data_IF_546520886255
#
_entry.id   IF_546520886255
#
_cell.length_a   1.000
_cell.length_b   1.000
_cell.length_c   1.000
_cell.angle_alpha   90.00
_cell.angle_beta   90.00
_cell.angle_gamma   90.00
#
_symmetry.space_group_name_H-M   'P 1'
#
loop_
_entity.id
_entity.type
_entity.pdbx_description
1 polymer ?
#
# COMPACT_ATOMS: atom_id res chain seq x y z
N UNK A 1 10.89 15.93 -36.19
CA UNK A 1 10.08 15.93 -35.41
C UNK A 1 8.68 15.07 -35.91
N UNK A 2 8.67 14.99 -37.68
CA UNK A 2 7.33 14.35 -37.33
C UNK A 2 7.06 13.01 -36.67
N UNK A 3 7.92 12.37 -36.79
CA UNK A 3 8.51 10.63 -36.60
C UNK A 3 7.75 10.25 -35.12
N UNK A 4 7.45 11.44 -34.07
CA UNK A 4 7.29 11.06 -32.83
C UNK A 4 6.04 9.98 -32.54
N UNK A 5 4.99 10.83 -33.26
CA UNK A 5 3.72 10.74 -33.26
C UNK A 5 3.31 9.22 -34.27
N UNK A 6 4.11 8.85 -35.47
CA UNK A 6 4.06 8.11 -35.78
C UNK A 6 3.44 6.45 -35.41
N UNK A 7 2.87 5.34 -36.22
CA UNK A 7 2.92 4.29 -35.76
C UNK A 7 4.10 3.42 -36.15
N UNK A 8 4.43 2.73 -34.84
CA UNK A 8 5.65 1.78 -35.00
C UNK A 8 6.72 3.18 -34.60
N UNK A 9 6.72 4.14 -34.09
CA UNK A 9 8.47 5.13 -33.90
C UNK A 9 8.83 4.41 -32.61
N UNK A 10 8.08 3.65 -31.72
CA UNK A 10 8.62 3.01 -30.60
C UNK A 10 9.68 1.80 -31.06
N UNK A 11 11.06 2.11 -30.37
CA UNK A 11 11.98 1.21 -29.93
C UNK A 11 11.77 0.05 -29.39
N UNK A 12 10.50 0.35 -28.48
CA UNK A 12 10.08 -0.85 -27.78
C UNK A 12 8.59 -1.57 -29.02
N UNK A 13 8.62 -3.10 -28.87
CA UNK A 13 7.87 -3.36 -29.63
C UNK A 13 7.91 -5.11 -28.55
N UNK A 14 6.32 -5.65 -28.40
CA UNK A 14 6.78 -7.21 -26.99
C UNK A 14 6.61 -7.65 -28.12
N UNK A 15 5.85 -9.17 -27.75
CA UNK A 15 6.05 -10.32 -28.17
C UNK A 15 4.83 -10.74 -29.37
N UNK A 16 3.52 -10.05 -29.25
CA UNK A 16 2.35 -9.91 -29.86
C UNK A 16 2.61 -9.50 -31.38
N UNK A 17 2.02 -10.09 -32.04
CA UNK A 17 2.72 -10.41 -34.00
C UNK A 17 1.22 -8.95 -34.02
N UNK A 18 2.06 -7.92 -34.92
CA UNK A 18 1.76 -6.48 -35.26
C UNK A 18 0.38 -7.05 -36.28
N UNK A 19 -0.55 -6.24 -36.05
CA UNK A 19 -1.89 -6.00 -37.04
C UNK A 19 -2.34 -7.41 -37.29
N UNK A 20 -2.07 -8.26 -35.79
CA UNK A 20 -2.39 -10.05 -36.69
C UNK A 20 -4.28 -10.16 -36.89
N UNK A 21 -4.60 -8.93 -35.35
CA UNK A 21 -5.96 -9.05 -35.74
C UNK A 21 -6.96 -8.17 -35.89
N UNK A 22 -6.38 -6.70 -36.35
CA UNK A 22 -6.67 -5.45 -37.12
C UNK A 22 -5.80 -4.91 -37.73
N UNK A 23 -6.04 -4.03 -38.44
CA UNK A 23 -4.95 -3.20 -39.62
C UNK A 23 -4.96 -2.05 -39.07
N UNK A 24 -6.04 -1.61 -37.84
CA UNK A 24 -6.06 -0.48 -37.05
C UNK A 24 -5.07 -0.38 -36.05
N UNK A 25 -4.99 -1.30 -35.52
CA UNK A 25 -4.52 -1.72 -33.81
C UNK A 25 -3.13 -2.51 -34.25
N UNK A 26 -1.95 -2.17 -33.61
CA UNK A 26 -0.67 -2.80 -33.39
C UNK A 26 -0.40 -4.20 -33.33
N UNK A 27 -0.45 -4.10 -31.29
CA UNK A 27 -1.29 -5.21 -30.51
C UNK A 27 -2.14 -5.30 -30.16
N UNK A 28 -3.00 -6.33 -30.68
CA UNK A 28 -4.52 -6.32 -30.46
C UNK A 28 -4.86 -6.74 -28.62
N UNK A 29 -4.30 -7.73 -28.44
CA UNK A 29 -4.57 -8.01 -27.09
C UNK A 29 -3.92 -7.49 -25.75
N UNK A 30 -2.53 -6.81 -26.31
CA UNK A 30 -2.04 -5.67 -25.46
C UNK A 30 -2.73 -4.37 -25.20
N UNK A 31 -3.46 -4.23 -26.10
CA UNK A 31 -4.36 -3.23 -26.63
C UNK A 31 -5.91 -3.18 -25.49
N UNK A 32 -6.13 -4.43 -25.59
CA UNK A 32 -7.73 -4.77 -25.28
C UNK A 32 -7.77 -5.28 -23.96
N UNK A 33 -6.12 -5.64 -23.35
CA UNK A 33 -6.25 -5.97 -21.77
C UNK A 33 -6.08 -4.78 -21.22
N UNK A 34 -5.40 -3.63 -21.78
CA UNK A 34 -5.33 -2.34 -20.93
C UNK A 34 -6.43 -1.52 -20.48
N UNK A 35 -7.75 -2.31 -21.56
CA UNK A 35 -9.13 -2.11 -20.58
C UNK A 35 -9.78 -2.39 -18.83
N UNK A 36 -9.02 -3.68 -18.57
CA UNK A 36 -9.32 -3.93 -17.53
C UNK A 36 -9.33 -2.44 -16.55
N UNK A 37 -8.51 -1.32 -16.90
CA UNK A 37 -8.24 -0.75 -16.25
C UNK A 37 -8.93 0.25 -15.62
N UNK A 38 -10.07 -0.03 -17.10
CA UNK A 38 -11.37 1.45 -16.80
C UNK A 38 -12.81 0.64 -15.75
N UNK A 39 -11.96 -0.85 -15.61
CA UNK A 39 -13.05 -1.59 -14.75
C UNK A 39 -12.65 -1.68 -12.95
N UNK A 40 -11.40 -2.12 -13.37
CA UNK A 40 -10.79 -1.99 -12.01
C UNK A 40 -10.95 -0.91 -11.07
N UNK A 41 -10.66 0.26 -11.53
CA UNK A 41 -9.92 1.31 -10.98
C UNK A 41 -11.28 2.54 -10.57
N UNK A 42 -12.47 2.10 -11.27
CA UNK A 42 -13.84 2.76 -10.84
C UNK A 42 -14.17 2.07 -9.47
N UNK A 43 -13.50 0.56 -9.69
CA UNK A 43 -14.52 -0.06 -8.89
C UNK A 43 -13.68 0.33 -7.47
N UNK A 44 -12.43 0.49 -7.63
CA UNK A 44 -11.18 0.52 -6.13
C UNK A 44 -11.54 2.12 -5.43
N UNK A 45 -12.27 2.94 -6.87
CA UNK A 45 -12.19 4.16 -6.11
C UNK A 45 -13.69 4.15 -5.51
N UNK A 46 -14.88 3.26 -5.71
CA UNK A 46 -15.84 3.13 -4.83
C UNK A 46 -15.13 2.37 -3.56
N UNK A 47 -14.62 1.37 -3.46
CA UNK A 47 -14.65 0.79 -2.27
C UNK A 47 -13.76 1.70 -1.41
N UNK A 48 -12.68 2.34 -2.09
CA UNK A 48 -11.75 2.95 -1.07
C UNK A 48 -12.15 4.24 -0.41
N UNK A 49 -13.41 4.74 -1.02
CA UNK A 49 -14.04 6.06 -0.61
C UNK A 49 -14.55 6.34 0.76
N UNK A 50 -14.82 5.20 1.80
CA UNK A 50 -15.11 5.65 3.11
C UNK A 50 -13.85 6.08 3.95
N UNK A 51 -12.70 5.26 3.26
CA UNK A 51 -11.38 5.66 4.02
C UNK A 51 -10.75 6.90 3.29
N UNK A 52 -10.79 7.05 2.14
CA UNK A 52 -10.79 8.28 1.44
C UNK A 52 -11.28 9.76 2.53
N UNK A 53 -12.22 9.23 2.56
CA UNK A 53 -13.24 10.27 3.07
C UNK A 53 -12.29 10.54 4.82
N UNK A 54 -12.17 10.15 5.44
CA UNK A 54 -11.55 9.71 6.47
C UNK A 54 -10.02 10.63 6.59
N UNK A 55 -9.50 9.47 5.44
CA UNK A 55 -8.05 9.92 5.47
C UNK A 55 -7.65 10.73 4.23
N UNK A 56 -7.85 11.41 3.10
CA UNK A 56 -7.43 12.14 2.26
C UNK A 56 -8.33 11.63 1.37
N UNK A 57 -8.58 12.88 0.71
CA UNK A 57 -8.93 12.62 -0.81
C UNK A 57 -8.27 12.17 -1.97
N UNK A 58 -7.31 12.98 -1.46
CA UNK A 58 -5.93 12.83 -2.54
C UNK A 58 -5.95 10.92 -2.92
N UNK A 59 -6.50 9.98 -2.11
CA UNK A 59 -6.16 8.63 -2.24
C UNK A 59 -7.13 8.64 -3.63
N UNK A 60 -8.52 9.17 -4.28
CA UNK A 60 -8.96 9.17 -5.38
C UNK A 60 -7.91 9.57 -6.67
N UNK A 61 -7.47 10.54 -6.30
CA UNK A 61 -5.71 10.87 -7.54
C UNK A 61 -5.54 9.83 -7.98
N UNK A 62 -5.13 9.05 -6.94
CA UNK A 62 -4.34 7.76 -7.45
C UNK A 62 -4.87 6.86 -8.38
N UNK A 63 -6.24 6.74 -8.10
CA UNK A 63 -7.06 6.11 -9.05
C UNK A 63 -7.81 6.01 -10.26
N UNK A 64 -8.09 7.93 -10.34
CA UNK A 64 -8.17 8.62 -11.21
C UNK A 64 -6.85 8.16 -12.01
N UNK A 65 -6.08 8.75 -11.90
CA UNK A 65 -4.25 8.23 -12.82
C UNK A 65 -4.20 6.92 -13.41
N UNK A 66 -4.84 5.85 -12.07
CA UNK A 66 -4.54 4.13 -13.02
C UNK A 66 -5.38 4.36 -14.25
N UNK A 67 -6.81 5.30 -14.30
CA UNK A 67 -7.51 4.99 -15.38
C UNK A 67 -7.04 5.81 -16.38
N UNK A 68 -5.76 6.98 -16.92
CA UNK A 68 -4.44 7.56 -17.47
C UNK A 68 -3.97 6.18 -17.84
N UNK A 69 -3.55 5.41 -16.82
CA UNK A 69 -2.78 4.54 -17.19
C UNK A 69 -2.62 3.75 -18.29
N UNK A 70 -4.17 3.27 -17.78
CA UNK A 70 -5.02 2.50 -18.77
C UNK A 70 -5.28 2.92 -20.48
N UNK A 71 -5.71 3.78 -20.23
CA UNK A 71 -5.91 5.01 -21.65
C UNK A 71 -4.06 4.84 -22.21
N UNK A 72 -3.10 5.31 -21.89
CA UNK A 72 -2.14 5.38 -22.45
C UNK A 72 -1.58 3.97 -22.76
N UNK A 73 -1.31 3.39 -21.92
CA UNK A 73 -1.14 1.93 -22.39
C UNK A 73 -1.83 1.53 -23.83
N UNK A 74 -2.90 1.56 -23.50
CA UNK A 74 -3.99 1.71 -25.00
C UNK A 74 -3.66 1.80 -25.74
N UNK A 75 -3.42 3.44 -25.78
CA UNK A 75 -3.07 4.20 -27.22
C UNK A 75 -1.46 3.85 -27.44
N UNK A 76 -1.05 3.17 -26.76
CA UNK A 76 0.45 2.81 -26.69
C UNK A 76 0.50 1.29 -27.81
N UNK A 77 -0.13 0.62 -27.43
CA UNK A 77 -0.54 -0.40 -27.76
C UNK A 77 -1.25 -0.95 -29.08
N UNK A 78 -2.13 0.46 -29.16
CA UNK A 78 -2.75 0.60 -30.45
C UNK A 78 -1.64 1.38 -31.75
N UNK A 79 -0.62 1.65 -31.21
CA UNK A 79 0.22 2.90 -32.15
C UNK A 79 1.71 2.38 -32.13
N UNK A 80 2.11 1.81 -31.10
CA UNK A 80 3.48 1.56 -30.88
C UNK A 80 4.40 2.97 -31.29
N UNK A 81 3.46 3.93 -30.76
CA UNK A 81 4.17 5.76 -31.06
C UNK A 81 4.90 5.59 -29.99
N UNK A 82 6.60 6.40 -29.84
CA UNK A 82 6.95 6.78 -28.98
C UNK A 82 6.53 8.07 -28.12
N UNK A 83 5.65 8.75 -28.52
CA UNK A 83 4.81 9.10 -27.73
C UNK A 83 3.94 8.53 -26.84
N UNK A 84 3.06 7.54 -27.38
CA UNK A 84 2.25 6.59 -26.79
C UNK A 84 3.14 6.03 -25.14
N UNK A 85 4.09 5.35 -26.35
CA UNK A 85 5.25 4.44 -24.70
C UNK A 85 5.86 5.55 -23.81
N UNK A 86 6.01 6.99 -24.46
CA UNK A 86 6.18 7.85 -23.27
C UNK A 86 5.12 8.61 -22.51
N UNK A 87 4.31 8.33 -22.79
CA UNK A 87 2.49 8.47 -21.89
C UNK A 87 2.90 7.28 -21.36
N UNK A 88 2.34 6.28 -21.59
CA UNK A 88 2.19 4.85 -20.66
C UNK A 88 3.40 4.79 -19.77
N UNK A 89 4.31 5.55 -19.82
CA UNK A 89 6.12 4.81 -18.77
C UNK A 89 5.70 5.68 -18.08
N UNK A 90 5.57 7.01 -18.80
CA UNK A 90 5.72 8.03 -17.20
C UNK A 90 4.18 8.12 -16.69
N UNK A 91 3.58 7.98 -16.88
CA UNK A 91 1.88 7.98 -16.62
C UNK A 91 1.88 6.78 -15.09
N UNK A 92 2.71 6.05 -15.50
CA UNK A 92 2.70 4.61 -14.42
C UNK A 92 4.08 5.34 -13.18
N UNK A 93 4.85 5.98 -13.87
CA UNK A 93 6.02 7.08 -12.83
C UNK A 93 5.15 7.44 -11.92
N UNK A 94 4.49 8.41 -12.39
CA UNK A 94 3.29 9.67 -11.57
C UNK A 94 2.60 8.92 -10.50
N UNK A 95 1.94 7.77 -10.95
CA UNK A 95 0.72 6.70 -10.53
C UNK A 95 1.53 6.73 -8.84
N UNK A 96 2.92 5.82 -8.84
CA UNK A 96 3.66 6.20 -8.20
C UNK A 96 4.00 6.58 -6.81
N UNK A 97 4.78 7.75 -8.10
CA UNK A 97 5.21 9.13 -7.44
C UNK A 97 3.85 9.33 -6.16
N UNK A 98 2.78 9.85 -6.59
CA UNK A 98 1.61 10.22 -5.79
C UNK A 98 1.00 9.16 -4.64
N UNK A 99 1.35 7.67 -5.16
CA UNK A 99 0.58 6.40 -3.97
C UNK A 99 2.23 6.49 -2.68
N UNK A 100 3.07 6.65 -2.97
CA UNK A 100 4.36 6.89 -2.49
C UNK A 100 4.26 8.08 -1.51
N UNK A 101 3.82 9.44 -1.97
CA UNK A 101 3.67 10.74 -1.38
C UNK A 101 2.53 10.49 -0.52
N UNK A 102 1.29 9.47 -0.90
CA UNK A 102 0.64 9.53 0.19
C UNK A 102 0.44 8.25 1.20
N UNK A 103 0.94 7.31 0.90
CA UNK A 103 0.64 6.12 1.80
C UNK A 103 2.24 5.42 2.43
N UNK A 104 3.14 6.21 1.76
CA UNK A 104 4.73 5.63 2.42
C UNK A 104 4.59 6.09 4.12
N UNK A 105 5.62 4.88 4.82
CA UNK A 105 4.67 4.73 6.04
C UNK A 105 5.45 5.52 6.98
N UNK A 106 4.99 7.15 7.87
CA UNK A 106 6.11 7.40 8.27
C UNK A 106 7.35 7.58 9.69
N UNK A 107 6.79 6.12 9.67
CA UNK A 107 8.21 5.62 10.59
C UNK A 107 9.53 5.21 10.04
N UNK A 108 9.14 4.93 8.44
CA UNK A 108 10.09 4.79 7.62
C UNK A 108 10.57 6.16 6.75
N UNK A 109 10.22 7.31 7.09
CA UNK A 109 10.64 8.75 7.17
C UNK A 109 11.89 8.68 7.06
N UNK A 110 12.80 9.33 5.69
CA UNK A 110 14.65 9.90 6.14
C UNK A 110 14.29 10.51 7.43
N UNK A 111 15.74 10.63 8.66
CA UNK A 111 15.61 11.65 9.51
C UNK A 111 15.33 12.92 9.65
N UNK A 112 16.09 13.32 8.36
CA UNK A 112 15.80 14.95 7.98
C UNK A 112 14.56 15.03 7.69
N UNK A 113 13.07 14.10 7.59
CA UNK A 113 11.56 14.45 7.31
C UNK A 113 11.14 14.44 8.12
N UNK A 114 10.56 15.41 8.86
CA UNK A 114 9.22 15.10 9.52
C UNK A 114 8.24 15.13 9.45
N UNK A 115 7.33 15.66 8.08
CA UNK A 115 5.78 15.99 8.21
C UNK A 115 5.95 15.16 6.44
N UNK A 116 4.61 15.46 6.42
CA UNK A 116 4.19 14.49 5.18
C UNK A 116 4.09 15.36 4.14
N UNK A 117 4.28 16.69 3.80
CA UNK A 117 4.26 18.09 3.23
C UNK A 117 5.35 17.88 2.41
N UNK A 118 6.79 18.25 3.05
CA UNK A 118 8.14 17.91 3.14
C UNK A 118 8.58 17.04 2.24
N UNK A 119 7.84 15.28 2.94
CA UNK A 119 8.57 14.42 1.82
C UNK A 119 7.28 14.17 0.57
N UNK A 120 6.25 14.81 0.36
CA UNK A 120 5.51 14.93 -1.08
C UNK A 120 6.33 15.72 -1.54
N UNK A 121 6.69 16.95 -1.54
CA UNK A 121 7.61 17.91 -1.94
C UNK A 121 8.76 17.32 -2.55
N UNK A 122 9.58 16.38 -1.44
CA UNK A 122 10.68 15.72 -2.11
C UNK A 122 10.58 14.47 -3.35
N UNK A 123 9.72 13.98 -3.42
CA UNK A 123 8.59 12.42 -3.86
C UNK A 123 8.68 13.64 -5.14
N UNK A 124 8.16 14.59 -5.38
CA UNK A 124 7.60 15.43 -6.74
C UNK A 124 8.85 15.88 -7.60
N UNK A 125 9.77 16.83 -6.13
CA UNK A 125 11.50 17.23 -6.94
C UNK A 125 11.98 15.84 -8.25
N UNK A 126 11.97 14.65 -6.95
CA UNK A 126 12.70 13.47 -7.96
C UNK A 126 12.21 12.91 -8.76
N UNK A 127 10.48 13.06 -9.07
CA UNK A 127 9.69 12.85 -10.19
C UNK A 127 10.10 13.41 -11.07
N UNK A 128 10.23 14.89 -10.92
CA UNK A 128 9.94 15.51 -12.24
C UNK A 128 11.39 15.61 -12.89
N UNK A 129 12.81 15.19 -12.05
CA UNK A 129 13.76 14.92 -12.64
C UNK A 129 13.91 13.83 -13.11
N UNK A 130 13.23 12.73 -12.47
CA UNK A 130 13.20 11.57 -13.51
C UNK A 130 12.37 11.32 -14.73
N UNK A 131 11.03 12.41 -14.83
CA UNK A 131 10.31 12.29 -15.76
C UNK A 131 11.40 13.22 -17.50
N UNK A 132 12.30 13.99 -16.47
CA UNK A 132 13.45 14.58 -17.74
C UNK A 132 14.10 13.99 -18.23
N UNK A 133 14.69 13.15 -17.37
CA UNK A 133 15.80 12.10 -17.34
C UNK A 133 15.12 10.93 -18.55
N UNK A 134 14.12 10.57 -18.60
CA UNK A 134 13.37 9.22 -18.95
C UNK A 134 13.52 9.56 -20.73
N UNK A 135 13.49 11.13 -21.17
CA UNK A 135 13.64 11.24 -22.58
C UNK A 135 14.84 10.83 -23.11
N UNK A 136 15.85 10.81 -21.99
CA UNK A 136 17.84 10.67 -22.09
C UNK A 136 17.59 8.78 -22.42
N UNK A 137 17.14 8.61 -22.26
CA UNK A 137 17.38 6.84 -22.39
C UNK A 137 15.96 6.11 -21.68
N UNK A 138 14.59 6.42 -22.92
CA UNK A 138 13.32 5.80 -22.45
C UNK A 138 13.25 4.22 -21.93
N UNK A 139 14.51 3.66 -22.53
CA UNK A 139 14.65 1.73 -22.47
C UNK A 139 14.82 1.93 -20.68
N UNK A 140 15.84 2.66 -20.30
CA UNK A 140 16.19 2.95 -19.10
C UNK A 140 15.04 2.44 -17.72
N UNK A 141 13.71 3.61 -17.97
CA UNK A 141 12.91 3.88 -17.25
C UNK A 141 12.17 2.80 -16.86
N UNK A 142 11.76 1.67 -17.50
CA UNK A 142 11.25 -0.12 -17.31
C UNK A 142 12.57 -0.52 -16.18
N UNK A 143 13.43 -0.32 -16.43
CA UNK A 143 14.55 -1.04 -15.11
C UNK A 143 13.92 -0.16 -14.08
N UNK A 144 14.35 1.45 -13.78
CA UNK A 144 14.45 2.27 -13.12
C UNK A 144 12.84 1.86 -12.04
N UNK A 145 11.86 1.59 -12.82
CA UNK A 145 10.57 1.10 -11.97
C UNK A 145 10.55 -0.33 -11.62
N UNK A 146 10.72 -1.19 -12.30
CA UNK A 146 11.26 -2.70 -11.36
C UNK A 146 12.32 -1.86 -10.14
N UNK A 147 13.08 -1.40 -9.67
CA UNK A 147 13.58 -1.45 -8.91
C UNK A 147 12.81 -0.70 -7.68
N UNK A 148 12.25 0.27 -8.50
CA UNK A 148 10.85 0.76 -7.05
C UNK A 148 10.25 -0.30 -6.82
N UNK A 149 9.23 -0.65 -7.66
CA UNK A 149 9.02 -2.14 -6.87
C UNK A 149 9.80 -3.47 -6.14
N UNK A 150 10.66 -3.48 -5.90
CA UNK A 150 11.71 -4.28 -5.34
C UNK A 150 11.44 -3.44 -3.54
N UNK A 151 11.88 -1.90 -3.57
CA UNK A 151 11.60 -1.34 -2.46
C UNK A 151 10.63 -0.89 -2.15
N UNK A 152 9.26 -1.34 -3.11
CA UNK A 152 7.61 -1.32 -2.35
C UNK A 152 7.54 -2.78 -1.32
N UNK A 153 8.27 -3.24 -2.33
CA UNK A 153 8.55 -5.08 -1.59
C UNK A 153 9.11 -4.92 -0.22
N UNK A 154 10.14 -4.61 -0.17
CA UNK A 154 11.09 -4.45 1.05
C UNK A 154 9.96 -3.66 2.30
N UNK A 155 9.55 -2.19 1.90
CA UNK A 155 8.58 -1.90 2.30
C UNK A 155 7.45 -2.90 2.99
N UNK A 156 6.79 -3.10 2.49
CA UNK A 156 5.79 -4.12 2.58
C UNK A 156 6.51 -5.48 4.25
N UNK A 157 7.25 -6.01 3.24
CA UNK A 157 7.91 -6.94 4.22
C UNK A 157 7.98 -6.69 5.81
N UNK A 158 8.72 -5.82 5.69
CA UNK A 158 8.89 -4.59 7.09
C UNK A 158 7.81 -4.12 7.83
N UNK A 159 6.64 -3.85 6.77
CA UNK A 159 5.21 -3.67 7.46
C UNK A 159 4.63 -5.17 8.39
N UNK A 160 4.69 -5.82 7.08
CA UNK A 160 4.23 -6.98 7.72
C UNK A 160 4.42 -8.35 8.67
N UNK A 161 6.15 -7.73 8.92
CA UNK A 161 6.63 -8.68 10.07
C UNK A 161 5.71 -8.24 11.59
N UNK A 162 5.17 -6.91 11.95
CA UNK A 162 4.60 -6.88 12.95
C UNK A 162 3.17 -7.27 12.88
N UNK A 163 2.49 -7.45 11.90
CA UNK A 163 1.03 -7.79 11.94
C UNK A 163 0.74 -8.84 11.67
N UNK A 164 -0.32 -9.30 13.15
CA UNK A 164 -0.79 -10.31 13.57
C UNK A 164 -2.36 -10.83 12.94
N UNK A 165 -2.91 -9.59 11.90
CA UNK A 165 -4.11 -10.11 11.08
C UNK A 165 -3.85 -11.19 9.95
N UNK A 166 -4.75 -12.35 9.99
CA UNK A 166 -4.23 -13.10 8.86
C UNK A 166 -5.57 -13.08 7.84
N UNK A 167 -6.17 -12.02 7.96
CA UNK A 167 -6.64 -11.51 6.89
C UNK A 167 -6.03 -10.74 5.98
N UNK A 168 -5.08 -9.45 6.99
CA UNK A 168 -4.29 -8.91 5.99
C UNK A 168 -3.03 -9.52 5.51
N UNK A 169 -2.53 -10.88 6.06
CA UNK A 169 -1.64 -11.74 6.29
C UNK A 169 -1.76 -12.15 5.02
N UNK A 170 -2.87 -12.82 4.61
CA UNK A 170 -3.80 -13.46 3.20
C UNK A 170 -3.34 -12.42 1.87
N UNK A 171 -3.83 -11.35 2.57
CA UNK A 171 -4.13 -10.27 1.60
C UNK A 171 -2.47 -10.22 0.49
N UNK A 172 -1.73 -9.72 1.59
CA UNK A 172 0.06 -9.65 1.53
C UNK A 172 0.41 -10.64 0.53
N UNK A 173 0.45 -12.02 0.78
CA UNK A 173 0.48 -12.84 0.27
C UNK A 173 0.02 -12.87 -1.57
N UNK A 174 -1.40 -12.77 -1.56
CA UNK A 174 -2.14 -12.94 -2.84
C UNK A 174 -1.95 -11.54 -3.23
N UNK A 175 -0.98 -10.47 -2.87
CA UNK A 175 -1.07 -9.47 -3.49
C UNK A 175 0.44 -9.34 -4.37
N UNK A 176 1.64 -10.08 -3.33
CA UNK A 176 2.89 -10.54 -3.79
C UNK A 176 2.95 -11.56 -4.81
N UNK A 177 2.52 -11.97 -5.12
CA UNK A 177 1.68 -13.63 -5.82
C UNK A 177 1.67 -13.06 -7.01
N UNK A 178 0.49 -12.21 -7.06
CA UNK A 178 0.17 -11.87 -8.32
C UNK A 178 1.04 -11.00 -8.77
N UNK A 179 1.80 -9.83 -8.21
CA UNK A 179 2.98 -9.22 -8.61
C UNK A 179 3.82 -9.91 -9.14
N UNK A 180 4.66 -10.93 -8.42
CA UNK A 180 5.52 -11.82 -8.88
C UNK A 180 5.12 -12.60 -10.27
N UNK A 181 4.39 -13.15 -10.45
CA UNK A 181 3.63 -13.37 -11.49
C UNK A 181 3.30 -12.73 -12.57
N UNK A 182 2.78 -11.08 -12.81
CA UNK A 182 2.76 -10.19 -13.42
C UNK A 182 4.07 -10.12 -14.13
N UNK A 183 5.51 -9.95 -13.25
CA UNK A 183 6.85 -9.33 -13.26
C UNK A 183 7.06 -10.78 -14.32
N UNK A 184 6.80 -12.07 -13.88
CA UNK A 184 6.98 -13.27 -14.52
C UNK A 184 6.51 -13.13 -16.10
N UNK A 185 5.22 -13.14 -16.12
CA UNK A 185 4.75 -12.92 -17.13
C UNK A 185 5.43 -11.47 -18.21
N UNK A 186 5.66 -10.63 -17.62
CA UNK A 186 6.62 -9.22 -18.51
C UNK A 186 7.77 -9.40 -18.95
N UNK A 187 8.59 -10.27 -18.13
CA UNK A 187 10.02 -10.72 -18.39
C UNK A 187 9.77 -11.82 -19.54
N UNK A 188 9.34 -12.54 -19.29
CA UNK A 188 8.84 -14.02 -19.89
C UNK A 188 8.63 -13.03 -21.48
N UNK A 189 7.82 -12.50 -21.48
CA UNK A 189 7.45 -12.01 -22.31
C UNK A 189 8.44 -11.28 -23.76
N UNK A 190 9.43 -10.18 -22.56
CA UNK A 190 10.49 -9.67 -23.18
C UNK A 190 11.78 -10.37 -23.56
N UNK A 191 12.02 -11.40 -22.80
CA UNK A 191 13.40 -11.92 -23.00
C UNK A 191 13.19 -13.01 -23.88
N UNK A 192 12.03 -13.79 -23.78
CA UNK A 192 11.79 -15.33 -23.70
C UNK A 192 10.79 -15.39 -25.06
N UNK A 193 10.51 -14.17 -25.84
CA UNK A 193 9.48 -14.33 -27.17
C UNK A 193 9.88 -15.08 -27.90
N UNK A 194 11.11 -15.28 -28.70
CA UNK A 194 11.36 -16.34 -29.56
C UNK A 194 11.13 -18.12 -29.18
N UNK A 195 10.75 -17.73 -28.23
CA UNK A 195 10.23 -19.60 -27.43
C UNK A 195 8.82 -19.05 -27.25
N UNK A 196 7.96 -17.94 -27.33
CA UNK A 196 6.40 -18.44 -27.17
C UNK A 196 6.48 -18.19 -28.46
N UNK A 197 7.05 -17.35 -29.43
CA UNK A 197 6.31 -17.77 -30.70
C UNK A 197 6.69 -19.06 -31.15
N UNK A 198 7.73 -19.80 -30.87
CA UNK A 198 7.12 -20.90 -31.29
C UNK A 198 6.71 -22.29 -30.77
N UNK A 199 5.59 -21.70 -29.69
CA UNK A 199 4.65 -22.16 -28.98
C UNK A 199 3.13 -21.08 -29.26
N UNK A 200 3.25 -20.45 -30.42
CA UNK A 200 2.03 -19.63 -30.78
C UNK A 200 1.73 -18.79 -29.65
N UNK A 201 2.15 -18.49 -28.33
CA UNK A 201 1.14 -17.97 -27.69
C UNK A 201 2.68 -16.39 -26.65
N UNK A 202 1.71 -16.09 -27.60
CA UNK A 202 2.49 -14.16 -27.64
C UNK A 202 1.32 -13.34 -26.67
N UNK A 203 0.82 -13.62 -25.69
CA UNK A 203 -0.13 -12.69 -24.68
C UNK A 203 0.58 -12.68 -23.57
N UNK A 204 1.56 -12.31 -22.97
CA UNK A 204 1.62 -12.75 -21.99
C UNK A 204 1.77 -11.36 -21.53
N UNK A 205 2.74 -10.22 -22.24
CA UNK A 205 1.89 -8.82 -21.58
C UNK A 205 0.77 -8.61 -21.92
N UNK A 206 -0.12 -8.88 -22.37
CA UNK A 206 -1.67 -8.39 -22.21
C UNK A 206 -1.63 -9.02 -20.82
N UNK A 207 -1.71 -10.49 -20.80
CA UNK A 207 -1.65 -11.33 -18.97
C UNK A 207 -1.45 -10.16 -18.06
N UNK A 208 0.01 -9.47 -18.30
CA UNK A 208 0.57 -8.69 -17.10
C UNK A 208 -0.34 -7.26 -16.90
N UNK A 209 -0.89 -7.07 -18.16
CA UNK A 209 -2.01 -5.86 -17.74
C UNK A 209 -3.05 -6.40 -16.36
N UNK A 210 -3.71 -7.47 -16.97
CA UNK A 210 -4.79 -7.95 -15.87
C UNK A 210 -3.70 -7.97 -14.17
N UNK A 211 -2.79 -8.48 -14.74
CA UNK A 211 -2.63 -9.19 -13.41
C UNK A 211 -1.71 -8.36 -12.47
N UNK A 212 -1.35 -6.85 -13.55
CA UNK A 212 -0.82 -5.88 -12.39
C UNK A 212 -1.40 -5.27 -11.96
N UNK A 213 -3.10 -5.09 -12.46
CA UNK A 213 -3.93 -4.05 -11.93
C UNK A 213 -4.26 -4.58 -11.04
N UNK A 214 -4.42 -6.10 -10.87
CA UNK A 214 -5.06 -6.25 -9.63
C UNK A 214 -4.64 -6.23 -8.57
N UNK A 215 -2.57 -6.78 -8.84
CA UNK A 215 -1.89 -6.80 -7.39
C UNK A 215 -1.92 -5.44 -6.71
N UNK A 216 -2.40 -4.35 -7.44
CA UNK A 216 -2.13 -2.97 -7.27
C UNK A 216 -3.20 -2.72 -6.47
N UNK A 217 -4.58 -3.09 -7.15
CA UNK A 217 -5.77 -3.56 -6.21
C UNK A 217 -5.76 -3.84 -4.69
N UNK A 218 -4.82 -5.41 -4.49
CA UNK A 218 -5.05 -6.11 -3.38
C UNK A 218 -3.80 -5.19 -2.71
N UNK A 219 -3.34 -4.81 -2.97
CA UNK A 219 -1.89 -4.14 -2.25
C UNK A 219 -2.25 -2.97 -2.07
N UNK A 220 -2.60 -1.89 -2.70
CA UNK A 220 -3.61 -0.39 -2.49
C UNK A 220 -4.77 -0.81 -0.93
N UNK A 221 -5.48 -1.67 -0.84
CA UNK A 221 -6.54 -2.42 0.33
C UNK A 221 -5.46 -2.65 1.55
N UNK A 222 -4.43 -3.40 1.02
CA UNK A 222 -3.49 -3.52 2.43
C UNK A 222 -3.09 -2.82 2.81
N UNK A 223 -1.97 -1.68 2.13
CA UNK A 223 -1.66 -0.33 2.63
C UNK A 223 -2.88 0.71 3.13
N UNK A 224 -3.91 0.52 2.61
CA UNK A 224 -4.94 1.58 2.92
C UNK A 224 -5.20 1.29 4.54
N UNK A 225 -5.43 -0.50 4.69
CA UNK A 225 -5.54 -0.98 6.22
C UNK A 225 -4.46 -0.59 6.66
N UNK A 226 -3.45 -0.91 6.92
CA UNK A 226 -2.34 -0.56 7.96
C UNK A 226 -1.92 0.87 7.72
N UNK A 227 -2.15 2.06 6.59
CA UNK A 227 -2.61 3.29 6.91
C UNK A 227 -3.60 3.90 8.51
N UNK A 228 -4.84 3.07 7.84
CA UNK A 228 -5.51 3.75 8.52
C UNK A 228 -5.84 3.02 10.44
N UNK A 229 -4.87 2.13 10.43
CA UNK A 229 -4.25 1.68 11.88
C UNK A 229 -3.71 2.82 12.43
N UNK A 230 -2.64 3.35 11.93
CA UNK A 230 -1.51 3.56 12.23
C UNK A 230 -2.15 5.83 11.99
N UNK A 231 -2.90 5.83 11.35
CA UNK A 231 -2.85 7.53 10.78
C UNK A 231 -4.44 7.76 11.56
N UNK A 232 -5.49 6.93 11.62
CA UNK A 232 -6.74 7.12 12.00
C UNK A 232 -7.16 6.32 13.10
N UNK A 233 -6.55 7.47 14.30
CA UNK A 233 -6.80 6.96 15.89
C UNK A 233 -8.11 6.24 15.94
N UNK A 234 -9.16 6.97 15.74
CA UNK A 234 -10.42 6.54 16.13
C UNK A 234 -11.35 5.35 15.18
N UNK A 235 -10.05 4.97 14.12
CA UNK A 235 -10.97 3.76 13.34
C UNK A 235 -10.83 2.73 14.02
N UNK A 236 -11.48 1.29 13.23
CA UNK A 236 -11.50 0.22 13.27
C UNK A 236 -11.73 -0.70 12.32
N UNK A 237 -10.39 -0.41 11.57
CA UNK A 237 -10.70 -0.80 10.06
C UNK A 237 -10.75 -2.36 9.96
N UNK A 238 -11.80 -2.25 9.02
CA UNK A 238 -11.70 -4.10 8.72
C UNK A 238 -11.78 -4.61 7.55
N UNK A 239 -10.75 -6.00 7.20
CA UNK A 239 -10.80 -6.29 5.64
C UNK A 239 -12.27 -7.08 5.61
N UNK A 240 -13.06 -6.76 4.68
CA UNK A 240 -14.45 -7.72 4.16
C UNK A 240 -13.68 -7.86 3.15
N UNK A 241 -14.71 -9.11 1.88
CA UNK A 241 -14.65 -9.62 0.71
C UNK A 241 -16.07 -8.64 -0.10
N UNK A 242 -16.07 -8.09 -0.78
CA UNK A 242 -16.95 -7.71 -1.81
C UNK A 242 -17.30 -8.26 -3.02
N UNK A 243 -18.63 -8.78 -3.45
CA UNK A 243 -19.60 -8.37 -2.75
C UNK A 243 -19.81 -9.09 -1.38
N UNK A 244 -20.35 -8.60 -0.49
CA UNK A 244 -20.35 -9.23 1.02
C UNK A 244 -21.61 -10.15 0.80
N UNK A 245 -21.16 -11.49 0.60
CA UNK A 245 -22.37 -12.66 0.84
C UNK A 245 -22.21 -12.52 2.59
N UNK A 246 -23.73 -12.81 3.04
CA UNK A 246 -24.20 -13.42 4.34
C UNK A 246 -24.27 -15.16 4.10
N UNK A 247 -23.34 -15.40 4.32
CA UNK A 247 -23.73 -17.22 4.66
C UNK A 247 -23.97 -17.80 3.15
N UNK A 248 -22.73 -17.95 1.80
CA UNK A 248 -23.15 -19.28 1.27
C UNK A 248 -21.53 -19.96 0.98
N UNK A 249 -21.30 -20.81 1.47
CA UNK A 249 -20.37 -21.61 1.37
C UNK A 249 -19.60 -21.66 -0.44
N UNK A 250 -18.12 -21.45 -0.86
CA UNK A 250 -17.52 -21.47 -1.94
C UNK A 250 -17.20 -20.71 -2.55
N UNK A 251 -15.57 -20.67 -2.26
CA UNK A 251 -14.70 -20.16 -3.23
C UNK A 251 -14.69 -19.92 -4.61
N UNK A 252 -15.33 -18.03 -4.66
CA UNK A 252 -14.85 -17.31 -5.98
C UNK A 252 -14.08 -16.29 -5.64
N UNK A 253 -12.39 -16.02 -6.09
CA UNK A 253 -12.29 -14.77 -5.74
C UNK A 253 -12.90 -13.36 -5.55
N UNK A 254 -13.02 -13.06 -4.42
CA UNK A 254 -13.62 -11.57 -4.19
C UNK A 254 -12.70 -10.99 -3.83
N UNK A 255 -13.24 -9.54 -4.45
CA UNK A 255 -12.20 -7.88 -3.93
C UNK A 255 -12.38 -7.42 -2.72
N UNK A 256 -11.36 -7.20 -1.87
CA UNK A 256 -11.44 -6.60 -0.45
C UNK A 256 -11.52 -5.16 -0.14
N UNK A 257 -13.26 -4.65 0.34
CA UNK A 257 -13.18 -3.06 1.15
C UNK A 257 -12.86 -3.56 2.02
N UNK A 258 -12.51 -2.43 2.36
CA UNK A 258 -12.13 -1.43 3.77
C UNK A 258 -13.21 -1.12 4.15
N UNK A 259 -13.44 -1.26 5.45
CA UNK A 259 -14.80 -0.91 6.43
C UNK A 259 -14.33 -0.41 7.55
N UNK A 260 -14.25 1.09 7.52
CA UNK A 260 -14.36 2.09 8.54
C UNK A 260 -15.15 1.89 9.33
N UNK A 261 -15.24 1.11 10.62
CA UNK A 261 -15.99 1.44 12.34
C UNK A 261 -15.50 2.39 12.61
N UNK A 262 -16.82 3.06 13.20
CA UNK A 262 -15.74 4.04 13.90
C UNK A 262 -16.62 3.84 15.50
N UNK A 263 -15.32 3.51 16.37
CA UNK A 263 -15.59 3.27 17.33
C UNK A 263 -16.78 3.84 18.73
N UNK A 264 -17.79 2.92 18.37
CA UNK A 264 -19.37 3.43 19.29
C UNK A 264 -18.62 3.84 20.75
N UNK A 265 -18.48 5.33 20.92
CA UNK A 265 -17.88 5.35 22.27
C UNK A 265 -19.14 5.58 23.26
N UNK A 266 -19.14 4.63 24.07
CA UNK A 266 -20.12 5.31 25.40
C UNK A 266 -18.81 5.78 26.47
N UNK A 267 -18.49 6.58 25.97
CA UNK A 267 -17.21 7.23 26.91
C UNK A 267 -17.68 7.92 28.00
N UNK A 268 -17.44 7.75 29.38
CA UNK A 268 -17.48 8.92 30.35
C UNK A 268 -16.35 10.07 29.85
N UNK A 269 -16.27 11.13 30.45
CA UNK A 269 -15.56 11.94 29.91
C UNK A 269 -14.68 12.15 31.50
N UNK A 270 -14.88 11.74 32.72
CA UNK A 270 -14.37 11.12 33.68
C UNK A 270 -14.99 10.51 34.31
N UNK A 271 -13.65 9.07 34.63
CA UNK A 271 -14.04 8.06 35.88
C UNK A 271 -12.94 8.15 36.38
N UNK A 272 -12.67 8.76 37.55
CA UNK A 272 -11.38 8.72 38.81
C UNK A 272 -11.43 7.48 39.26
N UNK A 273 -10.69 6.46 38.49
CA UNK A 273 -9.94 5.30 39.15
C UNK A 273 -9.11 5.78 40.75
N UNK A 274 -9.36 4.73 41.29
CA UNK A 274 -8.33 4.87 43.00
C UNK A 274 -6.92 4.93 41.82
N UNK A 275 -5.81 5.83 42.51
CA UNK A 275 -5.01 5.29 42.12
C UNK A 275 -4.25 4.21 42.73
N UNK A 276 -3.88 3.20 41.77
CA UNK A 276 -3.38 2.13 42.35
C UNK A 276 -1.84 2.18 41.67
N UNK A 277 -0.93 1.27 42.84
CA UNK A 277 0.62 1.39 42.72
C UNK A 277 0.83 -0.08 43.08
N UNK A 278 1.80 -0.83 41.54
CA UNK A 278 2.06 -2.03 41.73
C UNK A 278 3.26 -1.92 42.06
N UNK A 279 4.12 -2.36 43.32
CA UNK A 279 5.29 -2.67 43.43
C UNK A 279 6.52 -3.50 43.03
N UNK A 280 5.53 -4.19 42.47
CA UNK A 280 6.86 -5.75 41.53
C UNK A 280 5.52 -6.31 40.86
N UNK A 281 5.97 -7.31 39.59
CA UNK A 281 5.70 -8.08 38.72
C UNK A 281 4.70 -9.11 39.04
N UNK A 282 3.54 -9.20 38.21
CA UNK A 282 2.97 -9.02 37.46
C UNK A 282 2.55 -7.53 37.40
N UNK A 283 3.13 -6.43 36.77
CA UNK A 283 2.53 -5.09 37.00
C UNK A 283 0.99 -5.16 36.14
N UNK A 284 -0.15 -5.65 36.57
CA UNK A 284 -1.62 -5.79 36.10
C UNK A 284 -2.36 -5.05 36.99
N UNK A 285 -3.61 -4.56 36.83
CA UNK A 285 -4.62 -4.26 37.56
C UNK A 285 -5.82 -4.82 36.56
N UNK A 286 -6.32 -5.50 37.58
CA UNK A 286 -8.32 -6.01 36.95
C UNK A 286 -9.23 -5.41 37.44
N UNK A 287 -10.17 -5.16 36.67
CA UNK A 287 -11.17 -4.25 36.59
C UNK A 287 -12.48 -4.47 36.12
N UNK A 288 -13.56 -4.23 36.76
CA UNK A 288 -14.72 -3.99 35.76
C UNK A 288 -15.27 -3.02 35.32
N UNK A 289 -15.79 -2.59 34.27
CA UNK A 289 -16.46 -1.63 34.05
C UNK A 289 -17.24 -1.87 33.15
N UNK A 290 -18.31 -0.53 32.68
CA UNK A 290 -19.22 -0.51 31.52
C UNK A 290 -19.22 0.47 30.48
N UNK A 291 -17.78 1.46 30.52
CA UNK A 291 -17.46 2.32 29.66
C UNK A 291 -16.13 2.18 29.32
N UNK A 292 -15.34 2.93 28.38
CA UNK A 292 -14.67 2.62 28.22
C UNK A 292 -14.43 4.28 28.27
N UNK A 293 -12.40 4.58 28.80
CA UNK A 293 -11.81 5.82 29.46
C UNK A 293 -10.18 5.51 29.17
N UNK A 294 -9.92 7.46 29.17
CA UNK A 294 -8.47 7.25 29.12
C UNK A 294 -7.64 6.79 30.51
N UNK A 295 -6.50 6.10 30.99
CA UNK A 295 -5.76 5.96 32.09
C UNK A 295 -4.31 6.08 31.90
N UNK A 296 -4.13 6.70 32.64
CA UNK A 296 -2.74 7.74 32.84
C UNK A 296 -2.46 6.74 33.60
N UNK A 297 -0.99 6.28 32.74
CA UNK A 297 -0.10 4.90 33.65
C UNK A 297 1.38 5.93 33.91
N UNK A 298 1.96 6.31 34.69
CA UNK A 298 2.96 6.49 35.12
C UNK A 298 4.38 5.29 35.70
N UNK A 299 5.23 5.11 35.01
CA UNK A 299 6.25 4.09 34.92
C UNK A 299 7.74 4.71 35.86
N UNK A 300 7.93 4.55 36.81
CA UNK A 300 9.17 4.93 37.69
C UNK A 300 9.97 4.11 37.13
N UNK A 301 10.70 4.42 36.59
CA UNK A 301 12.13 3.82 36.67
C UNK A 301 13.54 3.95 37.87
N UNK A 302 14.05 3.24 38.15
CA UNK A 302 15.11 2.83 39.38
C UNK A 302 16.20 3.17 38.49
N UNK A 303 16.57 4.53 38.43
CA UNK A 303 17.83 5.32 37.71
C UNK A 303 17.72 6.32 38.41
N UNK A 304 19.36 6.72 38.85
CA UNK A 304 20.02 7.82 39.06
C UNK A 304 19.93 9.52 38.70
N UNK A 305 19.14 9.68 36.91
CA UNK A 305 19.08 10.39 36.31
C UNK A 305 17.63 10.71 35.67
N UNK A 306 17.56 11.68 35.45
CA UNK A 306 16.31 12.57 35.37
C UNK A 306 15.96 11.83 33.26
N UNK A 307 14.83 11.46 32.80
CA UNK A 307 13.41 11.15 33.60
C UNK A 307 13.15 10.21 34.56
N UNK A 308 13.15 10.86 35.90
CA UNK A 308 12.69 9.40 37.36
C UNK A 308 11.25 8.27 36.82
N UNK A 309 10.61 9.31 35.80
CA UNK A 309 9.14 8.75 35.70
C UNK A 309 8.49 8.83 34.18
N UNK A 310 7.84 7.98 33.70
CA UNK A 310 7.37 8.23 32.20
C UNK A 310 6.05 8.11 32.23
N UNK A 311 5.13 8.88 32.13
CA UNK A 311 3.97 8.82 31.59
C UNK A 311 3.25 8.21 30.56
N UNK A 312 2.13 7.75 30.30
CA UNK A 312 1.76 7.29 29.20
C UNK A 312 0.22 7.58 29.53
N UNK A 313 -0.54 8.13 28.45
CA UNK A 313 -2.01 7.88 28.42
C UNK A 313 -2.49 6.82 27.39
N UNK A 314 -3.15 5.83 28.08
CA UNK A 314 -3.58 4.43 27.85
C UNK A 314 -4.59 4.66 27.31
N UNK A 315 -5.88 4.34 25.98
CA UNK A 315 -7.25 4.36 25.95
C UNK A 315 -7.69 2.92 26.10
N UNK A 316 -8.15 2.96 27.23
CA UNK A 316 -8.94 1.38 27.62
C UNK A 316 -10.61 1.55 27.10
N UNK A 317 -10.60 0.81 26.05
CA UNK A 317 -11.61 0.77 25.18
C UNK A 317 -12.55 -0.54 25.41
N UNK A 318 -13.75 -0.70 25.73
CA UNK A 318 -14.42 -1.65 25.81
C UNK A 318 -15.38 -2.09 24.22
N UNK A 319 -15.25 -3.20 23.86
CA UNK A 319 -16.49 -3.81 22.44
C UNK A 319 -17.77 -3.80 22.79
N UNK A 320 -18.52 -3.14 21.97
CA UNK A 320 -19.84 -3.90 22.07
C UNK A 320 -20.01 -5.36 22.59
N UNK A 321 -21.27 -5.72 22.51
CA UNK A 321 -21.93 -6.74 22.64
C UNK A 321 -21.79 -7.50 21.75
N UNK A 322 -21.32 -8.68 21.18
CA UNK A 322 -21.13 -9.59 20.11
C UNK A 322 -19.90 -9.32 19.62
N UNK A 323 -18.92 -8.02 19.60
CA UNK A 323 -17.46 -8.37 18.80
C UNK A 323 -16.60 -8.88 20.15
N UNK A 324 -15.40 -9.55 19.26
CA UNK A 324 -14.29 -10.54 20.07
C UNK A 324 -13.88 -9.74 20.97
N UNK A 325 -13.54 -10.10 21.98
CA UNK A 325 -13.08 -9.75 23.56
C UNK A 325 -11.68 -8.46 23.05
N UNK A 326 -11.26 -7.33 23.56
CA UNK A 326 -10.54 -6.51 22.93
C UNK A 326 -9.09 -7.08 23.43
N UNK A 327 -8.11 -7.17 22.58
CA UNK A 327 -6.46 -7.79 22.92
C UNK A 327 -6.13 -6.24 22.57
N UNK A 328 -5.80 -6.11 23.29
CA UNK A 328 -4.58 -5.02 22.69
C UNK A 328 -3.01 -4.84 23.39
N UNK A 329 -2.42 -4.48 22.85
CA UNK A 329 -0.88 -4.40 22.54
C UNK A 329 0.33 -3.21 22.11
N UNK A 330 0.29 -2.43 23.55
CA UNK A 330 1.13 -1.38 22.87
C UNK A 330 2.35 -1.52 23.17
N UNK A 331 3.19 -1.43 22.08
CA UNK A 331 4.62 -1.17 22.37
C UNK A 331 5.08 0.38 22.09
N UNK A 332 6.07 0.38 22.89
CA UNK A 332 6.91 2.26 23.26
C UNK A 332 8.29 1.89 23.07
N UNK A 333 8.93 2.39 22.42
CA UNK A 333 10.38 2.41 22.62
C UNK A 333 10.57 3.66 23.52
N UNK A 334 11.28 3.80 24.40
CA UNK A 334 11.88 4.89 24.99
C UNK A 334 13.07 5.23 24.45
N UNK A 335 13.25 6.45 24.32
CA UNK A 335 14.51 6.87 23.70
C UNK A 335 15.70 6.97 24.59
N UNK A 336 16.71 5.64 24.30
CA UNK A 336 18.06 5.93 25.30
C UNK A 336 18.67 7.33 25.55
N UNK A 337 18.45 7.26 27.01
CA UNK A 337 19.29 8.31 27.70
C UNK A 337 20.32 7.44 28.08
N UNK A 338 21.54 8.31 27.56
CA UNK A 338 22.90 7.28 28.61
C UNK A 338 23.21 7.23 29.92
N UNK A 339 23.07 5.92 30.60
CA UNK A 339 22.68 5.43 31.57
C UNK A 339 24.14 6.39 32.39
N UNK A 340 24.20 7.56 33.55
CA UNK A 340 25.24 7.27 34.24
C UNK A 340 26.02 6.35 34.79
N UNK A 341 27.36 5.58 34.19
CA UNK A 341 27.83 4.58 35.10
C UNK A 341 27.50 4.53 36.44
N UNK A 342 26.35 3.37 36.63
CA UNK A 342 26.83 2.95 37.89
C UNK A 342 25.85 1.97 37.97
N UNK A 343 25.23 0.58 37.96
CA UNK A 343 24.70 -0.06 38.29
C UNK A 343 24.56 -0.92 37.49
N UNK A 344 25.79 -1.90 37.72
CA UNK A 344 26.13 -3.43 37.23
C UNK A 344 25.15 -4.34 38.00
N UNK A 345 24.49 -4.75 37.94
CA UNK A 345 23.61 -5.83 38.52
C UNK A 345 23.05 -6.55 37.27
N UNK A 346 23.24 -8.28 37.06
CA UNK A 346 23.37 -8.92 36.18
C UNK A 346 21.66 -9.60 35.93
N UNK A 347 20.50 -9.35 35.35
CA UNK A 347 19.69 -10.21 35.43
C UNK A 347 19.91 -10.95 34.65
N UNK A 348 19.96 -12.51 35.03
CA UNK A 348 19.48 -13.95 34.71
C UNK A 348 17.80 -13.96 34.72
#
# INVERSE_FOLDING_TARGET
>A
MAGVFSYESSEVDWCEDNYKHSEHVVEYFNTMSSFVFFIVSPIMLYLLHPYAKERSLAIHVVWIMMIFVGLFSAYFHMTLSFVGQMLDELSILWVLAVGYAVWFPRKLFPSFIKDRSTFSRLVLVVTVITTVSSFVKPTANAYALNCFGLHLLYTLAVEMRCCTDQKALRLAKLSVALWVLAISCWISDRFGCSFWQQLNFCYLHGIWHILIVMAVAYGSTLIAYLDANYEIPYSLPGLQYWPCQRDIDNKHTVQVRLELGHRAQLRKEHQKLPQTVCMGPPYKVEESGSAGFFVDIDVFLKNKGEPNTVRFKYDLFLNLEGDPPSTTCAMRSLPSTTPPETSGESWR
#
